data_IF_322679452378
#
_entry.id   IF_322679452378
#
_cell.length_a   1.000
_cell.length_b   1.000
_cell.length_c   1.000
_cell.angle_alpha   90.00
_cell.angle_beta   90.00
_cell.angle_gamma   90.00
#
_symmetry.space_group_name_H-M   'P 1'
#
loop_
_entity.id
_entity.type
_entity.pdbx_description
1 polymer ?
#
# COMPACT_ATOMS: atom_id res chain seq x y z
N UNK A 1 11.57 25.55 17.71
CA UNK A 1 10.80 25.21 16.72
C UNK A 1 11.22 26.12 15.37
N UNK A 2 11.59 25.21 13.92
CA UNK A 2 11.48 25.89 12.80
C UNK A 2 9.92 26.16 12.15
N UNK A 3 9.83 27.37 11.68
CA UNK A 3 9.41 27.44 10.74
C UNK A 3 9.16 27.48 9.42
N UNK A 4 10.42 27.72 9.11
CA UNK A 4 10.64 26.82 7.58
C UNK A 4 11.60 26.01 7.00
N UNK A 5 11.61 25.13 5.97
CA UNK A 5 11.72 23.88 5.62
C UNK A 5 11.89 23.11 6.92
N UNK A 6 10.80 22.70 7.33
CA UNK A 6 10.10 21.82 8.30
C UNK A 6 10.33 20.37 7.56
N UNK A 7 9.56 20.34 6.24
CA UNK A 7 9.37 18.80 5.66
C UNK A 7 10.37 17.92 5.16
N UNK A 8 11.55 18.61 4.86
CA UNK A 8 13.11 18.20 4.51
C UNK A 8 13.28 17.78 6.03
N UNK A 9 13.27 18.72 7.25
CA UNK A 9 13.77 17.94 8.53
C UNK A 9 12.69 16.46 8.92
N UNK A 10 11.64 16.57 8.51
CA UNK A 10 10.70 15.59 9.26
C UNK A 10 10.45 14.74 8.21
N UNK A 11 10.39 14.94 6.54
CA UNK A 11 10.23 13.58 5.69
C UNK A 11 11.82 13.66 4.86
N UNK A 12 12.48 14.31 5.10
CA UNK A 12 13.54 14.09 4.06
C UNK A 12 15.10 12.93 4.30
N UNK A 13 14.49 11.58 5.31
CA UNK A 13 14.80 10.95 5.39
C UNK A 13 13.85 9.32 5.76
N UNK A 14 14.75 8.55 5.17
CA UNK A 14 14.01 7.34 4.88
C UNK A 14 13.82 6.98 6.37
N UNK A 15 14.73 6.67 7.40
CA UNK A 15 14.96 6.21 8.60
C UNK A 15 13.75 6.39 9.52
N UNK A 16 13.69 8.34 9.22
CA UNK A 16 12.55 8.99 10.14
C UNK A 16 11.26 8.39 9.56
N UNK A 17 11.10 8.46 8.43
CA UNK A 17 9.71 8.11 7.72
C UNK A 17 9.27 6.86 8.00
N UNK A 18 9.80 5.62 8.22
CA UNK A 18 9.73 4.65 8.50
C UNK A 18 9.33 4.37 10.15
N UNK A 19 10.00 5.09 10.73
CA UNK A 19 10.17 4.89 12.33
C UNK A 19 8.63 6.22 12.36
N UNK A 20 8.49 7.13 11.74
CA UNK A 20 7.12 7.38 12.21
C UNK A 20 6.09 6.64 11.53
N UNK A 21 5.77 6.35 10.67
CA UNK A 21 4.68 5.18 10.11
C UNK A 21 4.50 3.92 11.29
N UNK A 22 5.64 3.88 11.57
CA UNK A 22 5.54 2.78 12.68
C UNK A 22 4.47 2.99 13.67
N UNK A 23 4.83 4.39 13.96
CA UNK A 23 4.15 4.96 14.96
C UNK A 23 3.26 5.32 15.16
N UNK A 24 2.95 5.67 14.00
CA UNK A 24 1.30 6.11 13.62
C UNK A 24 0.47 4.56 13.32
N UNK A 25 1.00 3.69 12.52
CA UNK A 25 0.57 2.98 12.41
C UNK A 25 -0.25 1.81 13.72
N UNK A 26 0.61 2.32 14.97
CA UNK A 26 0.30 1.82 16.43
C UNK A 26 0.00 2.96 17.15
N UNK A 27 -0.89 4.27 16.58
CA UNK A 27 -0.86 5.22 17.82
C UNK A 27 -1.70 5.25 18.82
N UNK A 28 -0.65 5.70 20.08
CA UNK A 28 -1.37 5.33 21.23
C UNK A 28 -0.49 4.28 22.07
N UNK A 29 0.18 3.33 20.71
CA UNK A 29 1.09 2.10 21.76
C UNK A 29 2.61 2.97 22.02
N UNK A 30 2.98 2.48 23.18
CA UNK A 30 4.06 2.61 24.07
C UNK A 30 5.26 1.43 23.93
N UNK A 31 5.83 2.36 23.08
CA UNK A 31 7.33 1.54 22.54
C UNK A 31 8.65 1.85 23.95
N UNK A 32 9.27 0.61 23.71
CA UNK A 32 10.44 0.73 24.09
C UNK A 32 11.45 1.11 22.46
N UNK A 33 12.78 1.37 22.35
CA UNK A 33 13.70 1.77 21.34
C UNK A 33 14.00 0.39 20.81
N UNK A 34 14.09 -0.84 21.13
CA UNK A 34 14.35 -1.84 20.70
C UNK A 34 13.21 -2.57 20.03
N UNK A 35 11.84 -2.00 20.63
CA UNK A 35 10.61 -2.91 19.85
C UNK A 35 10.34 -1.62 18.53
N UNK A 36 10.52 -0.59 18.49
CA UNK A 36 10.45 -0.10 17.63
C UNK A 36 11.37 0.00 16.56
N UNK A 37 12.98 -0.18 16.53
CA UNK A 37 13.41 -1.09 16.11
C UNK A 37 12.89 -2.04 15.06
N UNK A 38 12.31 -2.91 15.79
CA UNK A 38 12.31 -4.28 15.29
C UNK A 38 11.26 -4.15 14.17
N UNK A 39 9.91 -3.65 15.07
CA UNK A 39 9.26 -3.25 13.76
C UNK A 39 9.11 -2.60 13.21
N UNK A 40 9.99 -1.43 12.92
CA UNK A 40 10.10 -0.37 11.64
C UNK A 40 11.37 -1.25 10.68
N UNK A 41 11.95 -2.26 11.18
CA UNK A 41 13.20 -3.11 10.36
C UNK A 41 14.47 -2.43 9.96
N UNK A 42 14.46 -1.39 11.43
CA UNK A 42 16.27 -0.79 11.13
C UNK A 42 16.93 -0.99 12.02
N UNK A 43 17.97 -0.72 12.24
CA UNK A 43 18.74 -1.29 12.91
C UNK A 43 18.58 0.22 14.43
N UNK A 44 18.95 -0.95 15.43
CA UNK A 44 19.00 0.37 16.89
C UNK A 44 19.34 1.68 16.87
N UNK A 45 20.76 1.61 16.33
CA UNK A 45 21.70 3.34 16.81
C UNK A 45 20.78 4.39 15.57
N UNK A 46 20.42 4.04 14.31
CA UNK A 46 19.68 4.58 13.16
C UNK A 46 18.03 4.63 14.06
N UNK A 47 17.60 4.28 14.78
CA UNK A 47 16.18 4.39 15.51
C UNK A 47 16.29 5.32 16.35
N UNK A 48 17.39 5.63 17.15
CA UNK A 48 17.99 6.26 18.03
C UNK A 48 18.23 8.05 17.82
N UNK A 49 19.21 8.17 16.79
CA UNK A 49 19.41 9.46 16.16
C UNK A 49 17.59 10.15 15.71
N UNK A 50 17.19 9.10 14.58
CA UNK A 50 15.80 9.73 14.34
C UNK A 50 14.98 9.97 15.51
N UNK A 51 14.77 9.54 16.64
CA UNK A 51 14.08 9.70 17.82
C UNK A 51 14.69 11.44 18.70
N UNK A 52 15.78 11.20 18.54
CA UNK A 52 16.12 12.55 19.22
C UNK A 52 16.14 13.23 18.27
N UNK A 53 15.72 13.57 17.14
CA UNK A 53 15.24 14.90 15.86
C UNK A 53 13.85 14.89 15.92
N UNK A 54 13.44 13.60 16.38
CA UNK A 54 11.87 13.86 16.31
C UNK A 54 11.23 14.22 17.64
N UNK A 55 11.73 14.22 18.76
CA UNK A 55 11.43 14.96 19.93
C UNK A 55 12.21 16.18 19.81
N UNK A 56 12.92 16.41 19.46
CA UNK A 56 13.44 18.24 18.91
C UNK A 56 12.28 18.53 18.34
N UNK A 57 11.42 18.01 17.52
CA UNK A 57 10.07 18.48 16.61
C UNK A 57 9.19 18.55 17.38
N UNK A 58 9.22 17.67 18.65
CA UNK A 58 7.50 17.44 19.43
C UNK A 58 7.08 16.89 18.53
N UNK A 59 7.48 15.86 18.44
CA UNK A 59 6.65 14.98 17.39
C UNK A 59 6.68 13.85 18.30
N UNK A 60 7.47 12.87 19.13
CA UNK A 60 7.48 12.18 19.75
C UNK A 60 8.23 12.86 21.34
N UNK A 61 7.71 11.76 22.20
CA UNK A 61 7.80 11.96 23.69
C UNK A 61 8.69 11.11 24.39
N UNK A 62 9.76 11.15 25.23
CA UNK A 62 10.28 10.36 25.29
C UNK A 62 10.46 10.15 27.53
N UNK A 63 9.86 9.06 27.94
CA UNK A 63 9.74 8.97 29.68
C UNK A 63 10.05 7.83 29.73
N UNK A 64 11.16 8.40 30.88
CA UNK A 64 11.76 6.80 32.02
C UNK A 64 10.78 6.18 32.28
N UNK A 65 10.71 5.07 32.15
CA UNK A 65 10.24 4.05 32.99
C UNK A 65 10.81 3.07 33.50
N UNK A 66 11.19 3.08 35.05
CA UNK A 66 12.25 2.82 35.66
C UNK A 66 13.72 3.22 34.69
N UNK A 67 14.53 1.50 34.71
CA UNK A 67 15.68 1.59 33.76
C UNK A 67 15.55 1.74 32.04
N UNK A 68 13.92 1.96 31.29
CA UNK A 68 13.65 1.88 29.98
C UNK A 68 13.41 3.10 29.92
N UNK A 69 13.51 3.79 28.40
CA UNK A 69 12.70 5.04 28.28
C UNK A 69 11.78 4.32 27.40
N UNK A 70 11.05 5.23 27.07
CA UNK A 70 9.07 4.65 26.51
C UNK A 70 8.78 6.01 26.00
N UNK A 71 8.58 5.35 24.92
CA UNK A 71 8.73 6.76 23.36
C UNK A 71 6.82 6.33 23.09
N UNK A 72 6.32 7.26 22.98
CA UNK A 72 5.16 7.64 22.83
C UNK A 72 4.80 8.72 21.38
N UNK A 73 3.97 8.84 20.31
CA UNK A 73 3.57 10.09 19.71
C UNK A 73 2.94 11.12 20.55
N UNK A 74 3.36 12.31 20.38
CA UNK A 74 2.54 13.39 21.09
C UNK A 74 1.57 14.07 20.31
N UNK A 75 0.45 13.83 20.64
CA UNK A 75 -0.50 13.94 19.81
C UNK A 75 -1.31 15.22 19.55
N UNK A 76 -0.61 16.34 20.91
CA UNK A 76 -0.63 17.76 21.14
C UNK A 76 0.35 18.24 20.01
N UNK A 77 1.17 17.95 19.63
CA UNK A 77 1.77 17.96 18.55
C UNK A 77 1.27 18.73 17.27
N UNK A 78 1.13 20.11 16.52
CA UNK A 78 0.78 20.93 15.36
C UNK A 78 0.77 19.97 14.09
N UNK A 79 1.91 19.03 14.51
CA UNK A 79 2.60 18.12 13.10
C UNK A 79 1.46 17.03 13.17
N UNK A 80 0.73 16.55 14.36
CA UNK A 80 0.33 15.48 14.64
C UNK A 80 -0.91 14.88 13.40
N UNK A 81 -1.67 16.05 13.23
CA UNK A 81 -2.99 15.66 12.21
C UNK A 81 -2.44 15.55 11.03
N UNK A 82 -1.25 16.55 10.23
CA UNK A 82 -1.14 16.80 8.77
C UNK A 82 -0.54 14.91 8.15
N UNK A 83 0.33 14.64 9.64
CA UNK A 83 1.20 13.50 9.42
C UNK A 83 0.49 12.29 9.57
N UNK A 84 -0.78 12.01 10.57
CA UNK A 84 -1.59 11.11 10.69
C UNK A 84 -2.38 11.21 9.42
N UNK A 85 -2.66 12.27 8.67
CA UNK A 85 -3.56 12.17 7.70
C UNK A 85 -2.98 11.21 5.99
N UNK A 86 -1.71 11.98 6.36
CA UNK A 86 -0.53 11.49 5.32
C UNK A 86 -0.54 9.34 5.40
N UNK A 87 -0.11 9.63 6.44
CA UNK A 87 0.52 7.80 6.96
C UNK A 87 -1.48 6.92 6.87
N UNK A 88 -1.98 7.73 6.98
CA UNK A 88 -3.77 7.11 6.85
C UNK A 88 -3.81 6.43 5.27
N UNK A 89 -3.20 7.86 4.95
CA UNK A 89 -3.98 7.57 3.21
C UNK A 89 -2.88 6.77 2.49
N UNK A 90 -1.68 6.39 3.14
CA UNK A 90 -0.40 5.97 2.24
C UNK A 90 -0.97 3.91 2.62
N UNK A 91 -1.82 3.63 4.16
CA UNK A 91 -2.56 2.88 4.55
C UNK A 91 -3.73 2.10 3.84
N UNK A 92 -4.22 3.10 3.11
CA UNK A 92 -5.32 3.31 2.73
C UNK A 92 -5.43 3.33 1.05
N UNK A 93 -4.56 3.16 0.50
CA UNK A 93 -4.04 3.90 -0.80
C UNK A 93 -4.62 2.72 -2.00
N UNK A 94 -4.13 1.32 -1.02
CA UNK A 94 -4.71 0.22 -2.11
C UNK A 94 -6.02 -0.05 -1.81
N UNK A 95 -6.79 -0.14 -0.86
CA UNK A 95 -8.46 -0.36 -0.40
C UNK A 95 -8.75 1.10 -1.72
N UNK A 96 -8.37 1.74 -1.28
CA UNK A 96 -8.95 2.95 -2.72
C UNK A 96 -8.76 2.92 -4.02
N UNK A 97 -7.34 2.26 -4.69
CA UNK A 97 -7.71 1.50 -5.66
C UNK A 97 -8.62 0.93 -6.14
N UNK A 98 -8.79 -0.33 -5.33
CA UNK A 98 -9.63 -1.22 -5.43
C UNK A 98 -11.18 -0.77 -5.82
N UNK A 99 -11.47 0.16 -4.76
CA UNK A 99 -12.86 0.68 -4.76
C UNK A 99 -13.03 1.58 -6.45
N UNK A 100 -11.87 2.36 -6.51
CA UNK A 100 -12.24 3.08 -7.97
C UNK A 100 -12.30 2.07 -9.10
N UNK A 101 -11.15 1.07 -9.01
CA UNK A 101 -11.47 -0.67 -9.78
C UNK A 101 -12.71 -1.02 -9.98
N UNK A 102 -13.44 -1.34 -8.61
CA UNK A 102 -14.83 -1.76 -8.61
C UNK A 102 -16.18 -1.00 -9.30
N UNK A 103 -15.38 0.61 -9.02
CA UNK A 103 -16.75 1.08 -9.69
C UNK A 103 -16.41 1.59 -11.31
N UNK A 104 -14.80 1.50 -11.54
CA UNK A 104 -15.05 1.97 -13.15
C UNK A 104 -14.86 0.39 -14.24
N UNK A 105 -14.52 -0.41 -13.66
CA UNK A 105 -14.89 -1.84 -14.20
C UNK A 105 -15.88 -2.29 -15.20
N UNK A 106 -16.37 -2.58 -16.42
CA UNK A 106 -17.43 -3.35 -16.63
C UNK A 106 -17.88 -4.47 -16.19
N UNK A 107 -18.80 -4.71 -16.08
CA UNK A 107 -19.55 -6.37 -15.58
C UNK A 107 -18.62 -7.29 -16.24
N UNK A 108 -18.11 -8.27 -15.32
CA UNK A 108 -17.44 -9.30 -15.78
C UNK A 108 -17.73 -10.38 -15.22
N UNK A 109 -17.25 -11.85 -15.60
CA UNK A 109 -17.37 -13.24 -14.35
C UNK A 109 -16.22 -12.77 -13.65
N UNK A 110 -15.24 -12.22 -13.57
CA UNK A 110 -14.00 -12.27 -12.69
C UNK A 110 -13.31 -11.08 -12.57
N UNK A 111 -12.63 -10.15 -11.68
CA UNK A 111 -11.96 -9.59 -12.32
C UNK A 111 -10.99 -9.35 -11.11
N UNK A 112 -9.76 -9.76 -11.23
CA UNK A 112 -8.55 -10.18 -9.83
C UNK A 112 -7.24 -8.84 -10.18
N UNK A 113 -7.32 -8.21 -9.14
CA UNK A 113 -5.79 -7.64 -9.28
C UNK A 113 -4.93 -8.25 -8.36
N UNK A 114 -3.61 -8.28 -9.29
CA UNK A 114 -2.50 -8.95 -8.83
C UNK A 114 -1.41 -8.12 -9.36
N UNK A 115 -0.26 -8.80 -9.27
CA UNK A 115 1.37 -8.62 -9.53
C UNK A 115 1.95 -7.93 -8.01
N UNK A 116 2.55 -6.83 -8.32
CA UNK A 116 3.53 -6.14 -7.22
C UNK A 116 2.85 -5.09 -6.61
N UNK A 117 1.60 -4.37 -6.93
CA UNK A 117 0.71 -3.75 -6.05
C UNK A 117 0.19 -4.50 -5.39
N UNK A 118 -0.44 -5.74 -5.39
CA UNK A 118 -1.29 -6.97 -4.96
C UNK A 118 -0.72 -7.19 -3.51
N UNK A 119 0.75 -7.37 -3.69
CA UNK A 119 1.98 -7.93 -2.90
C UNK A 119 2.55 -6.56 -2.13
N UNK A 120 2.55 -5.48 -2.32
CA UNK A 120 3.17 -4.80 -1.80
C UNK A 120 4.77 -4.20 -1.85
N UNK A 121 4.94 -4.88 -3.16
CA UNK A 121 5.80 -4.94 -3.67
C UNK A 121 6.95 -4.14 -4.74
N UNK A 122 5.31 -3.00 -5.33
CA UNK A 122 5.98 -2.43 -6.18
C UNK A 122 6.77 -1.06 -6.16
N UNK A 123 7.45 -0.86 -6.90
CA UNK A 123 8.72 0.48 -7.24
C UNK A 123 7.83 1.49 -8.12
N UNK A 124 8.59 2.88 -7.90
CA UNK A 124 7.80 3.76 -8.49
C UNK A 124 7.80 3.30 -10.01
N UNK A 125 6.37 3.35 -10.66
CA UNK A 125 6.16 3.21 -12.38
C UNK A 125 5.44 1.57 -12.54
N UNK A 126 5.76 1.00 -11.39
CA UNK A 126 5.08 -0.42 -11.35
C UNK A 126 3.80 -0.40 -12.26
N UNK A 127 3.11 -1.08 -12.79
CA UNK A 127 2.01 -1.21 -13.33
C UNK A 127 0.97 -2.06 -11.96
N UNK A 128 -0.06 -1.05 -12.49
CA UNK A 128 -1.65 -2.09 -12.00
C UNK A 128 -1.64 -3.11 -12.71
N UNK A 129 -1.50 -4.73 -12.56
CA UNK A 129 -2.15 -5.85 -12.84
C UNK A 129 -2.93 -6.06 -12.53
N UNK A 130 -4.64 -6.46 -13.87
CA UNK A 130 -5.59 -6.99 -13.54
C UNK A 130 -5.88 -7.94 -14.66
N UNK A 131 -6.56 -9.17 -13.99
CA UNK A 131 -7.10 -9.94 -15.14
C UNK A 131 -8.54 -10.17 -15.18
N UNK A 132 -9.31 -10.35 -16.09
CA UNK A 132 -10.60 -10.07 -16.19
C UNK A 132 -10.78 -11.11 -17.18
N UNK A 133 -12.29 -11.67 -16.48
CA UNK A 133 -12.46 -13.25 -17.42
C UNK A 133 -14.12 -12.66 -17.77
N UNK A 134 -14.19 -13.00 -19.06
CA UNK A 134 -15.65 -12.64 -19.62
C UNK A 134 -15.87 -13.14 -20.74
N UNK A 135 -17.04 -13.33 -21.26
CA UNK A 135 -18.03 -13.77 -22.20
C UNK A 135 -17.35 -12.92 -23.25
N UNK A 136 -17.58 -12.15 -23.74
CA UNK A 136 -17.01 -11.32 -25.04
C UNK A 136 -16.12 -10.06 -24.69
N UNK A 137 -14.98 -10.72 -24.75
CA UNK A 137 -13.62 -10.11 -24.78
C UNK A 137 -13.16 -8.63 -26.01
N UNK A 138 -14.15 -8.36 -27.10
CA UNK A 138 -13.95 -7.41 -27.60
C UNK A 138 -14.76 -6.32 -27.10
N UNK A 139 -15.90 -6.56 -26.61
CA UNK A 139 -16.90 -5.77 -25.72
C UNK A 139 -16.34 -5.12 -24.92
N UNK A 140 -15.53 -6.01 -23.56
CA UNK A 140 -15.23 -5.74 -23.11
C UNK A 140 -13.55 -4.57 -23.11
N UNK A 141 -12.30 -4.54 -23.94
CA UNK A 141 -11.49 -4.43 -24.53
C UNK A 141 -11.82 -2.87 -24.82
N UNK A 142 -13.34 -2.71 -25.82
CA UNK A 142 -13.38 -1.54 -26.19
C UNK A 142 -13.63 -0.38 -24.99
N UNK A 143 -14.34 -1.05 -23.82
CA UNK A 143 -14.73 -0.21 -22.50
C UNK A 143 -13.12 0.27 -21.72
N UNK A 144 -11.98 -0.72 -21.60
CA UNK A 144 -11.09 -0.50 -20.78
C UNK A 144 -10.04 0.91 -21.47
N UNK A 145 -10.54 1.59 -22.70
CA UNK A 145 -9.54 2.66 -22.89
C UNK A 145 -9.89 3.87 -21.61
N UNK A 146 -11.31 3.73 -21.76
CA UNK A 146 -11.80 4.88 -20.47
C UNK A 146 -10.86 4.92 -19.16
N UNK A 147 -11.12 3.09 -18.78
CA UNK A 147 -10.70 2.50 -17.20
C UNK A 147 -9.47 3.05 -17.18
N UNK A 148 -8.67 2.73 -17.80
CA UNK A 148 -6.93 3.20 -18.51
C UNK A 148 -6.55 4.61 -17.88
N UNK A 149 -7.30 5.66 -18.67
CA UNK A 149 -7.52 6.72 -18.72
C UNK A 149 -7.29 7.32 -16.92
N UNK A 150 -8.65 7.01 -16.63
CA UNK A 150 -8.81 7.63 -14.90
C UNK A 150 -7.78 7.33 -14.36
N UNK A 151 -7.83 5.75 -14.10
CA UNK A 151 -6.91 5.30 -13.31
C UNK A 151 -5.56 5.73 -13.33
N UNK A 152 -5.15 5.91 -14.70
CA UNK A 152 -3.25 6.28 -14.80
C UNK A 152 -3.61 7.81 -14.56
N UNK A 153 -4.41 8.79 -14.59
CA UNK A 153 -4.56 10.03 -14.22
C UNK A 153 -4.62 10.27 -12.60
N UNK A 154 -5.53 9.37 -11.91
CA UNK A 154 -5.83 8.98 -10.55
C UNK A 154 -4.74 8.59 -9.59
N UNK A 155 -3.75 7.76 -10.28
CA UNK A 155 -2.67 7.21 -9.30
C UNK A 155 -1.55 6.96 -10.16
N UNK A 156 -1.22 7.54 -11.17
CA UNK A 156 0.04 7.79 -11.77
C UNK A 156 0.73 6.59 -12.11
N UNK A 157 0.03 5.25 -12.22
CA UNK A 157 0.52 3.96 -12.55
C UNK A 157 -0.05 3.19 -14.01
N UNK A 158 0.43 2.75 -14.14
CA UNK A 158 0.14 2.05 -16.24
C UNK A 158 -1.50 1.05 -15.45
N UNK A 159 -2.19 0.97 -16.15
CA UNK A 159 -2.91 0.28 -16.05
C UNK A 159 -3.01 -1.16 -17.07
N UNK A 160 -2.51 -2.04 -16.40
CA UNK A 160 -2.58 -3.44 -17.34
C UNK A 160 -3.16 -4.42 -17.25
N UNK A 161 -4.53 -4.48 -18.29
CA UNK A 161 -5.45 -5.89 -18.34
C UNK A 161 -4.87 -6.24 -18.83
N UNK A 162 -5.09 -8.10 -18.46
CA UNK A 162 -5.50 -9.30 -19.37
C UNK A 162 -6.82 -9.82 -19.76
N UNK A 163 -7.27 -9.26 -20.70
CA UNK A 163 -8.51 -9.52 -20.81
C UNK A 163 -8.74 -11.28 -21.26
N UNK A 164 -9.40 -12.18 -20.60
CA UNK A 164 -9.61 -13.72 -21.25
C UNK A 164 -11.09 -13.89 -21.25
N UNK A 165 -11.48 -15.32 -22.24
CA UNK A 165 -12.56 -15.39 -21.78
C UNK A 165 -12.57 -16.70 -21.34
N UNK A 166 -13.38 -17.63 -20.40
CA UNK A 166 -13.27 -18.32 -19.84
C UNK A 166 -12.55 -19.46 -20.44
N UNK A 167 -12.98 -20.00 -21.82
CA UNK A 167 -11.75 -21.15 -22.16
C UNK A 167 -10.44 -20.73 -22.26
N UNK A 168 -10.28 -19.22 -22.21
CA UNK A 168 -8.73 -19.23 -22.84
C UNK A 168 -7.86 -19.17 -20.97
N UNK A 169 -9.04 -18.67 -19.59
CA UNK A 169 -8.65 -18.35 -18.66
C UNK A 169 -8.22 -19.87 -17.74
N UNK A 170 -9.11 -21.26 -18.39
CA UNK A 170 -8.82 -22.46 -18.15
C UNK A 170 -7.86 -23.11 -18.56
N UNK A 171 -7.51 -22.57 -19.65
CA UNK A 171 -5.84 -23.13 -20.37
C UNK A 171 -4.69 -22.29 -19.91
N UNK A 172 -5.15 -21.30 -19.21
CA UNK A 172 -4.09 -20.26 -18.82
C UNK A 172 -3.46 -20.88 -17.89
N UNK A 173 -3.60 -21.81 -17.03
CA UNK A 173 -2.98 -22.07 -15.90
C UNK A 173 -1.37 -22.24 -15.77
N UNK A 174 -0.94 -22.52 -17.10
CA UNK A 174 0.72 -22.47 -17.54
C UNK A 174 1.22 -21.17 -18.00
N UNK A 175 1.04 -20.20 -17.81
CA UNK A 175 1.06 -19.07 -18.40
C UNK A 175 1.91 -18.11 -17.08
N UNK A 176 2.68 -17.47 -17.19
CA UNK A 176 3.94 -17.15 -16.67
C UNK A 176 3.20 -16.08 -15.18
N UNK A 177 2.27 -15.31 -15.92
CA UNK A 177 1.24 -14.53 -14.87
C UNK A 177 0.93 -15.92 -13.35
N UNK A 178 0.30 -16.84 -14.52
CA UNK A 178 -0.63 -17.70 -13.16
C UNK A 178 -0.19 -18.06 -11.97
N UNK A 179 1.24 -18.00 -12.22
CA UNK A 179 2.30 -18.77 -10.73
C UNK A 179 2.00 -17.19 -9.79
N UNK A 180 1.73 -16.03 -10.67
CA UNK A 180 2.00 -14.91 -9.41
C UNK A 180 0.34 -15.05 -8.73
N UNK A 181 -0.49 -15.13 -9.67
CA UNK A 181 -1.93 -15.18 -9.86
C UNK A 181 -2.12 -16.24 -8.05
N UNK A 182 -1.64 -17.60 -8.59
CA UNK A 182 -1.76 -18.74 -7.79
C UNK A 182 -1.30 -18.43 -6.18
N UNK A 183 -0.62 -17.65 -6.16
CA UNK A 183 -0.07 -16.67 -4.72
C UNK A 183 -0.68 -15.83 -3.96
N UNK A 184 -0.70 -14.78 -4.82
CA UNK A 184 -1.67 -13.57 -3.76
C UNK A 184 -2.55 -13.06 -5.03
N UNK A 185 -3.88 -13.17 -5.06
CA UNK A 185 -4.12 -12.31 -5.92
C UNK A 185 -5.87 -11.51 -4.98
N UNK A 186 -6.62 -10.26 -4.99
CA UNK A 186 -7.22 -9.74 -4.52
C UNK A 186 -8.66 -9.49 -5.71
N UNK A 187 -10.29 -10.47 -5.90
CA UNK A 187 -10.79 -10.42 -6.27
C UNK A 187 -11.16 -9.30 -5.95
N UNK A 188 -11.59 -8.34 -7.53
CA UNK A 188 -12.35 -7.15 -7.42
C UNK A 188 -14.22 -6.98 -7.46
N UNK A 189 -14.08 -7.84 -8.30
CA UNK A 189 -15.60 -8.08 -8.78
C UNK A 189 -15.85 -10.14 -9.76
N UNK A 190 -17.30 -10.02 -9.51
CA UNK A 190 -17.95 -11.09 -10.23
C UNK A 190 -17.42 -12.43 -8.71
N UNK A 191 -17.29 -13.51 -9.01
CA UNK A 191 -16.90 -15.09 -9.19
C UNK A 191 -15.23 -15.23 -8.78
N UNK A 192 -14.72 -15.96 -8.06
CA UNK A 192 -13.72 -16.46 -7.77
C UNK A 192 -12.93 -17.87 -8.58
N UNK A 193 -12.80 -17.74 -10.03
CA UNK A 193 -12.84 -18.43 -10.70
C UNK A 193 -11.64 -19.35 -10.66
N UNK A 194 -10.34 -18.57 -10.02
CA UNK A 194 -8.94 -18.74 -9.66
C UNK A 194 -9.39 -20.43 -8.51
N UNK A 195 -9.93 -20.28 -7.17
CA UNK A 195 -10.33 -21.24 -6.40
C UNK A 195 -11.20 -22.18 -6.78
N UNK A 196 -12.15 -22.23 -8.43
CA UNK A 196 -12.85 -22.81 -8.81
C UNK A 196 -12.34 -23.78 -9.53
N UNK A 197 -11.53 -23.47 -10.54
CA UNK A 197 -10.78 -23.44 -11.34
C UNK A 197 -9.31 -24.17 -11.49
N UNK A 198 -8.39 -23.20 -10.80
CA UNK A 198 -7.14 -23.87 -10.37
C UNK A 198 -6.61 -24.22 -9.36
N UNK A 199 -7.34 -23.96 -7.92
CA UNK A 199 -6.42 -24.79 -6.89
C UNK A 199 -7.59 -25.83 -6.83
N UNK A 200 -8.51 -26.88 -7.62
CA UNK A 200 -8.75 -28.41 -7.54
C UNK A 200 -7.82 -28.90 -7.59
#
# INVERSE_FOLDING_TARGET
>A
MKFHNYWELVLGNKTKIKVLRTLFRYAGKRFSVRELAHLSGIAHPPVLRSLADLEGMNLVRKEKHGPANVITLNRKSNLYLPLSALFLWEKEAKEKLIQRLTVLLPPVKMAVLFGSVQTGSEEIGSDIDILLVTANKRKIQDQLSEVRFKITEEFGNFFSPIVLTEHQFKKAKKRPYALTLARNYKVISGSDLIKTWWKQ
#
